data_IF_216144136185
#
_entry.id   IF_216144136185
#
_cell.length_a   1.000
_cell.length_b   1.000
_cell.length_c   1.000
_cell.angle_alpha   90.00
_cell.angle_beta   90.00
_cell.angle_gamma   90.00
#
_symmetry.space_group_name_H-M   'P 1'
#
loop_
_entity.id
_entity.type
_entity.pdbx_description
1 polymer ?
#
# COMPACT_ATOMS: atom_id res chain seq x y z
N UNK A 1 -9.22 22.39 16.28
CA UNK A 1 -8.57 22.21 16.82
C UNK A 1 -6.67 23.02 15.61
N UNK A 2 -6.06 23.73 16.13
CA UNK A 2 -5.15 24.65 15.43
C UNK A 2 -3.88 23.94 15.14
N UNK A 3 -3.59 24.12 13.70
CA UNK A 3 -2.49 23.67 13.05
C UNK A 3 -1.55 24.54 13.04
N UNK A 4 -0.62 24.95 12.95
CA UNK A 4 0.76 25.76 12.04
C UNK A 4 1.24 26.01 10.66
N UNK A 5 1.13 26.61 10.33
CA UNK A 5 1.06 26.82 8.69
C UNK A 5 2.46 27.38 8.49
N UNK A 6 3.15 26.87 7.95
CA UNK A 6 4.37 26.61 7.60
C UNK A 6 4.70 27.33 6.85
N UNK A 7 5.99 28.61 6.53
CA UNK A 7 6.82 28.85 4.88
C UNK A 7 7.64 27.82 4.67
N UNK A 8 8.54 28.53 3.39
CA UNK A 8 9.41 27.18 2.75
C UNK A 8 10.63 27.66 3.72
N UNK A 9 10.95 28.13 4.51
CA UNK A 9 12.16 28.61 5.52
C UNK A 9 12.41 27.87 6.50
N UNK A 10 11.08 27.49 6.88
CA UNK A 10 10.55 26.88 8.02
C UNK A 10 9.56 27.50 9.25
N UNK A 11 9.84 29.06 9.00
CA UNK A 11 9.06 29.68 9.79
C UNK A 11 7.69 29.93 9.90
N UNK A 12 6.85 30.07 11.06
CA UNK A 12 5.75 30.37 11.17
C UNK A 12 4.58 31.36 10.30
N UNK A 13 4.37 30.82 9.17
CA UNK A 13 3.37 31.62 8.68
C UNK A 13 1.86 32.18 8.94
N UNK A 14 1.48 31.56 9.52
CA UNK A 14 0.11 31.64 10.41
C UNK A 14 -0.42 30.18 10.88
N UNK A 15 -1.59 30.03 11.20
CA UNK A 15 -2.66 29.35 11.74
C UNK A 15 -3.70 29.09 11.19
N UNK A 16 -4.43 27.69 11.01
CA UNK A 16 -5.28 27.00 10.36
C UNK A 16 -6.37 26.06 11.17
N UNK A 17 -7.27 26.01 11.55
CA UNK A 17 -8.39 26.00 11.97
C UNK A 17 -8.19 24.43 10.93
N UNK A 18 -8.28 23.31 12.25
CA UNK A 18 -8.27 21.65 11.60
C UNK A 18 -9.94 21.59 11.06
N UNK A 19 -10.46 21.03 9.59
CA UNK A 19 -11.47 20.18 9.74
C UNK A 19 -11.98 19.25 10.87
N UNK A 20 -13.20 18.80 10.78
CA UNK A 20 -14.01 18.50 12.04
C UNK A 20 -13.40 16.70 11.81
N UNK A 21 -13.01 16.03 10.15
CA UNK A 21 -12.88 14.78 10.21
C UNK A 21 -11.26 14.68 11.24
N UNK A 22 -10.62 15.67 11.66
CA UNK A 22 -9.71 14.73 12.23
C UNK A 22 -9.91 14.37 13.87
N UNK A 23 -11.10 14.70 14.45
CA UNK A 23 -11.54 14.26 15.44
C UNK A 23 -12.42 13.23 15.85
N UNK A 24 -12.58 12.45 14.19
CA UNK A 24 -13.49 11.30 14.33
C UNK A 24 -12.58 10.07 14.95
N UNK A 25 -13.33 9.19 16.00
CA UNK A 25 -12.84 7.62 16.40
C UNK A 25 -11.74 7.22 15.87
N UNK A 26 -10.87 6.80 16.30
CA UNK A 26 -9.97 6.18 15.80
C UNK A 26 -10.27 4.43 15.98
N UNK A 27 -11.03 3.61 15.05
CA UNK A 27 -11.22 2.44 14.21
C UNK A 27 -10.60 1.20 13.76
N UNK A 28 -9.54 0.76 14.11
CA UNK A 28 -7.83 0.16 13.24
C UNK A 28 -8.77 -0.84 12.63
N UNK A 29 -9.67 -1.30 12.93
CA UNK A 29 -10.75 -2.63 12.43
C UNK A 29 -11.03 -2.18 11.09
N UNK A 30 -11.46 -0.96 11.34
CA UNK A 30 -12.87 -0.56 9.78
C UNK A 30 -11.48 -0.08 9.00
N UNK A 31 -10.07 0.30 9.20
CA UNK A 31 -9.15 0.65 8.38
C UNK A 31 -8.67 -0.71 7.92
N UNK A 32 -8.12 -1.54 9.08
CA UNK A 32 -7.61 -2.88 8.24
C UNK A 32 -8.52 -3.44 6.84
N UNK A 33 -10.30 -3.74 7.51
CA UNK A 33 -10.75 -4.34 6.36
C UNK A 33 -11.50 -3.36 4.79
N UNK A 34 -10.96 -1.73 5.31
CA UNK A 34 -10.60 -1.09 3.73
C UNK A 34 -9.48 -1.14 2.94
N UNK A 35 -8.25 -1.07 3.83
CA UNK A 35 -6.92 -1.74 3.07
C UNK A 35 -7.01 -2.73 2.74
N UNK A 36 -7.35 -3.28 3.47
CA UNK A 36 -7.53 -5.28 2.68
C UNK A 36 -8.34 -4.99 1.53
N UNK A 37 -9.49 -4.62 1.51
CA UNK A 37 -10.73 -4.39 0.34
C UNK A 37 -9.75 -3.63 -1.11
N UNK A 38 -9.04 -2.71 -0.17
CA UNK A 38 -8.61 -1.60 -1.67
C UNK A 38 -7.18 -2.63 -2.41
N UNK A 39 -6.59 -2.78 -1.67
CA UNK A 39 -5.93 -4.09 -2.39
C UNK A 39 -6.03 -5.21 -2.86
N UNK A 40 -7.04 -5.80 -2.80
CA UNK A 40 -7.61 -7.17 -3.34
C UNK A 40 -8.10 -6.13 -4.79
N UNK A 41 -8.52 -5.28 -4.69
CA UNK A 41 -8.77 -5.58 -6.50
C UNK A 41 -7.43 -5.10 -7.50
N UNK A 42 -6.17 -5.02 -7.06
CA UNK A 42 -5.19 -5.17 -7.66
C UNK A 42 -4.49 -6.29 -8.24
N UNK A 43 -5.15 -7.51 -7.37
CA UNK A 43 -4.91 -8.85 -7.79
C UNK A 43 -5.21 -8.88 -9.03
N UNK A 44 -4.03 -9.78 -9.61
CA UNK A 44 -4.11 -10.12 -10.86
C UNK A 44 -4.97 -11.55 -10.63
N UNK A 45 -5.86 -12.00 -11.57
CA UNK A 45 -6.21 -13.67 -11.72
C UNK A 45 -5.33 -14.28 -12.37
N UNK A 46 -4.86 -15.43 -11.69
CA UNK A 46 -3.92 -16.97 -12.39
C UNK A 46 -4.52 -17.90 -12.08
N UNK A 47 -3.97 -18.74 -13.02
CA UNK A 47 -4.22 -20.01 -12.75
C UNK A 47 -3.56 -21.16 -13.55
N UNK A 48 -3.31 -22.33 -13.22
CA UNK A 48 -2.83 -23.69 -14.04
C UNK A 48 -3.99 -22.84 -15.32
N UNK A 49 -3.09 -23.78 -16.30
CA UNK A 49 -3.39 -24.64 -17.56
C UNK A 49 -4.76 -25.93 -17.31
N UNK A 50 -6.38 -25.99 -17.72
CA UNK A 50 -6.89 -26.61 -17.23
C UNK A 50 -6.53 -27.93 -17.64
N UNK A 51 -5.99 -28.41 -18.19
CA UNK A 51 -5.30 -29.72 -18.52
C UNK A 51 -3.84 -30.11 -18.47
N UNK A 52 -3.52 -29.39 -17.47
CA UNK A 52 -1.86 -29.62 -17.25
C UNK A 52 -2.36 -30.77 -16.17
N UNK A 53 -1.05 -31.47 -16.76
CA UNK A 53 -0.67 -33.23 -16.13
C UNK A 53 -1.71 -34.23 -16.55
N UNK A 54 -3.08 -33.80 -17.13
CA UNK A 54 -3.47 -34.77 -17.35
C UNK A 54 -3.70 -35.13 -19.45
N UNK A 55 -3.20 -34.46 -20.07
CA UNK A 55 -2.67 -34.52 -21.42
C UNK A 55 -1.30 -35.80 -21.55
N UNK A 56 -2.04 -37.21 -20.91
CA UNK A 56 -1.81 -38.10 -21.70
C UNK A 56 -2.78 -39.48 -21.32
N UNK A 57 -2.51 -40.36 -22.25
CA UNK A 57 -2.84 -41.69 -22.41
C UNK A 57 -2.92 -42.67 -21.65
N UNK A 58 -3.00 -42.46 -20.13
CA UNK A 58 -3.00 -42.69 -19.16
C UNK A 58 -4.44 -43.97 -18.81
N UNK A 59 -4.11 -44.62 -18.10
CA UNK A 59 -5.40 -45.52 -17.72
C UNK A 59 -5.10 -46.88 -16.66
N UNK A 60 -5.80 -47.32 -15.92
CA UNK A 60 -5.24 -47.94 -14.76
C UNK A 60 -5.10 -49.69 -15.62
N UNK A 61 -4.42 -50.24 -14.99
CA UNK A 61 -4.06 -51.50 -15.32
C UNK A 61 -4.77 -52.45 -14.75
N UNK A 62 -5.76 -52.20 -13.91
CA UNK A 62 -6.97 -52.95 -12.91
C UNK A 62 -6.04 -54.13 -11.57
N UNK A 63 -6.72 -54.79 -11.43
CA UNK A 63 -6.18 -55.98 -10.34
C UNK A 63 -5.57 -56.74 -10.44
N UNK A 64 -5.18 -57.45 -10.28
CA UNK A 64 -4.33 -58.94 -10.43
C UNK A 64 -3.18 -58.82 -10.66
N UNK A 65 -2.08 -57.97 -10.87
CA UNK A 65 -0.82 -57.31 -11.58
C UNK A 65 -0.04 -57.60 -10.12
N UNK A 66 -0.13 -57.44 -9.32
CA UNK A 66 0.70 -57.28 -8.11
C UNK A 66 1.12 -55.67 -7.97
N UNK A 67 0.24 -54.30 -8.26
CA UNK A 67 0.86 -53.13 -8.58
C UNK A 67 -0.53 -52.35 -8.09
N UNK A 68 0.12 -50.93 -7.48
CA UNK A 68 -1.47 -50.37 -7.47
C UNK A 68 -1.90 -49.95 -8.60
N UNK A 69 -3.14 -49.84 -8.58
CA UNK A 69 -4.26 -49.06 -9.57
C UNK A 69 -4.04 -47.71 -9.94
N UNK A 70 -3.20 -47.67 -10.27
CA UNK A 70 -2.91 -46.16 -10.24
C UNK A 70 -2.64 -45.96 -12.05
N UNK A 71 -3.17 -44.77 -12.96
CA UNK A 71 -3.06 -45.11 -14.05
C UNK A 71 -1.70 -44.99 -14.71
N UNK A 72 -1.60 -45.59 -15.41
CA UNK A 72 -0.31 -45.85 -16.08
C UNK A 72 -0.40 -45.54 -17.37
N UNK A 73 1.11 -44.97 -18.04
CA UNK A 73 1.25 -44.51 -19.22
C UNK A 73 1.26 -45.67 -20.26
N UNK A 74 0.47 -45.82 -21.50
CA UNK A 74 0.28 -47.28 -22.38
C UNK A 74 1.77 -46.87 -23.20
N UNK A 75 2.18 -48.64 -23.10
CA UNK A 75 3.85 -48.72 -23.12
C UNK A 75 5.00 -48.48 -21.83
N UNK A 76 4.69 -48.54 -21.25
CA UNK A 76 5.35 -47.96 -19.74
C UNK A 76 5.03 -48.40 -18.33
N UNK A 77 5.57 -48.60 -17.20
CA UNK A 77 4.66 -48.38 -16.44
C UNK A 77 4.93 -47.15 -15.46
N UNK A 78 4.98 -46.13 -15.86
CA UNK A 78 5.17 -44.85 -15.16
C UNK A 78 3.54 -44.36 -14.76
N UNK A 79 3.24 -43.97 -13.39
CA UNK A 79 2.00 -43.37 -13.10
C UNK A 79 1.81 -42.18 -13.46
N UNK A 80 0.76 -41.60 -14.34
CA UNK A 80 0.36 -40.31 -14.87
C UNK A 80 -0.91 -39.63 -14.28
N UNK A 81 -1.32 -38.67 -13.98
CA UNK A 81 -2.95 -38.00 -14.35
C UNK A 81 -3.15 -37.91 -12.45
N UNK A 82 -2.36 -38.62 -11.95
CA UNK A 82 -2.59 -38.09 -10.63
C UNK A 82 -1.78 -37.13 -9.57
N UNK A 83 -2.18 -36.75 -8.75
CA UNK A 83 -1.24 -35.63 -7.68
C UNK A 83 -0.10 -36.41 -7.27
N UNK A 84 -0.61 -37.80 -6.92
CA UNK A 84 1.09 -38.08 -5.87
C UNK A 84 2.15 -38.47 -7.40
N UNK A 85 1.64 -38.68 -8.72
CA UNK A 85 2.16 -39.21 -9.54
C UNK A 85 3.27 -37.57 -10.17
N UNK A 86 4.94 -38.15 -10.24
CA UNK A 86 5.44 -36.85 -11.25
C UNK A 86 5.78 -36.31 -12.40
N UNK A 87 4.53 -35.51 -11.76
CA UNK A 87 4.20 -34.65 -13.76
C UNK A 87 2.37 -34.91 -13.99
N UNK A 88 1.58 -35.82 -13.05
CA UNK A 88 0.55 -35.78 -12.95
C UNK A 88 -0.22 -34.10 -12.34
N UNK A 89 -1.46 -34.47 -12.37
CA UNK A 89 -2.45 -32.87 -12.04
C UNK A 89 -2.35 -32.27 -10.74
N UNK A 90 -2.08 -31.76 -10.14
CA UNK A 90 -1.75 -30.93 -8.87
C UNK A 90 -3.29 -30.61 -9.11
N UNK A 91 -3.82 -31.30 -7.41
CA UNK A 91 -5.58 -31.79 -6.62
C UNK A 91 -5.72 -30.04 -6.14
N UNK A 92 -6.66 -29.55 -6.69
CA UNK A 92 -7.12 -28.51 -6.74
C UNK A 92 -6.44 -27.26 -7.50
N UNK A 93 -5.73 -27.60 -8.19
CA UNK A 93 -5.29 -26.45 -8.66
C UNK A 93 -5.28 -25.24 -8.61
N UNK A 94 -5.05 -24.40 -8.66
CA UNK A 94 -5.33 -22.32 -8.86
C UNK A 94 -6.34 -22.26 -10.27
N UNK A 95 -7.40 -21.59 -9.87
CA UNK A 95 -7.99 -21.11 -11.39
C UNK A 95 -8.36 -20.18 -11.31
N UNK A 96 -8.50 -19.37 -12.54
CA UNK A 96 -8.88 -18.41 -12.96
C UNK A 96 -10.11 -17.68 -12.36
N UNK A 97 -11.57 -18.29 -12.62
CA UNK A 97 -12.52 -18.14 -12.00
C UNK A 97 -12.99 -17.86 -10.17
N UNK A 98 -11.17 -17.77 -9.48
CA UNK A 98 -12.06 -17.37 -8.31
C UNK A 98 -11.60 -16.01 -7.76
N UNK A 99 -12.41 -15.67 -6.93
CA UNK A 99 -12.79 -14.70 -6.67
C UNK A 99 -11.71 -13.81 -5.87
N UNK A 100 -11.44 -13.08 -5.68
CA UNK A 100 -10.00 -12.20 -5.93
C UNK A 100 -10.28 -11.14 -4.93
N UNK A 101 -10.83 -9.93 -5.34
CA UNK A 101 -11.48 -8.85 -5.14
C UNK A 101 -12.63 -9.55 -3.75
N UNK A 102 -12.28 -8.50 -2.94
CA UNK A 102 -13.09 -8.56 -1.27
C UNK A 102 -14.42 -7.01 -1.29
N UNK A 103 -15.60 -7.23 -1.65
CA UNK A 103 -16.35 -5.82 -1.10
C UNK A 103 -16.12 -5.45 0.01
N UNK A 104 -16.41 -4.31 0.05
CA UNK A 104 -16.77 -3.17 1.40
C UNK A 104 -17.73 -2.61 0.97
N UNK A 105 -18.64 -2.10 2.31
CA UNK A 105 -19.43 -1.22 2.42
C UNK A 105 -19.20 0.38 2.08
N UNK A 106 -19.79 0.92 1.49
CA UNK A 106 -19.76 3.08 1.17
C UNK A 106 -19.68 2.67 2.67
N UNK A 107 -20.62 2.93 3.53
CA UNK A 107 -20.43 3.56 4.69
C UNK A 107 -19.12 3.26 5.25
N UNK A 108 -18.77 1.81 5.64
CA UNK A 108 -17.96 1.85 6.05
C UNK A 108 -16.42 2.35 5.42
N UNK A 109 -16.22 2.37 4.39
CA UNK A 109 -15.43 2.41 3.32
C UNK A 109 -14.58 4.67 3.69
N UNK A 110 -16.03 4.81 3.95
CA UNK A 110 -16.06 6.31 4.59
C UNK A 110 -15.44 6.25 5.63
N UNK A 111 -15.94 5.45 6.61
CA UNK A 111 -15.80 5.74 8.35
C UNK A 111 -13.91 5.29 8.20
N UNK A 112 -13.65 4.19 7.91
CA UNK A 112 -12.49 4.00 7.81
C UNK A 112 -11.34 5.05 7.55
N UNK A 113 -11.83 5.72 6.18
CA UNK A 113 -11.41 6.72 5.26
C UNK A 113 -11.09 7.65 6.65
N UNK A 114 -12.04 8.84 7.18
CA UNK A 114 -12.28 9.10 8.42
C UNK A 114 -11.29 9.24 9.42
N UNK A 115 -11.40 7.58 9.74
CA UNK A 115 -10.55 7.70 11.44
C UNK A 115 -9.28 6.90 10.62
N UNK A 116 -8.66 6.83 9.34
CA UNK A 116 -7.00 7.45 8.98
C UNK A 116 -7.13 8.57 8.89
N UNK A 117 -7.66 9.75 8.89
CA UNK A 117 -7.27 10.80 8.64
C UNK A 117 -7.31 11.73 9.82
N UNK A 118 -8.02 10.92 11.18
CA UNK A 118 -8.01 11.53 12.40
C UNK A 118 -6.54 10.99 13.05
N UNK A 119 -6.16 9.58 12.87
CA UNK A 119 -5.06 9.36 12.93
C UNK A 119 -3.62 9.77 12.51
N UNK A 120 -3.94 10.83 11.43
CA UNK A 120 -2.35 10.93 10.87
C UNK A 120 -1.97 12.59 12.07
N UNK A 121 -3.14 13.07 12.84
CA UNK A 121 -2.71 13.92 13.74
C UNK A 121 -2.39 13.60 15.02
N UNK A 122 -2.42 12.60 15.59
CA UNK A 122 -2.03 12.32 17.06
C UNK A 122 -0.35 11.71 16.40
N UNK A 123 0.36 12.40 17.39
CA UNK A 123 1.98 11.75 17.40
C UNK A 123 2.49 10.95 17.89
N UNK A 124 1.92 10.59 18.84
CA UNK A 124 2.15 8.51 19.21
C UNK A 124 1.91 7.49 18.36
N UNK A 125 0.51 7.82 17.36
CA UNK A 125 0.48 6.89 16.11
C UNK A 125 1.27 6.97 15.30
N UNK A 126 2.08 8.27 14.70
CA UNK A 126 2.85 8.71 13.88
C UNK A 126 4.12 8.15 13.95
N UNK A 127 4.58 8.33 15.92
CA UNK A 127 5.69 7.87 15.62
C UNK A 127 5.93 6.41 16.30
N UNK A 128 4.92 5.63 16.75
CA UNK A 128 4.80 4.36 17.10
C UNK A 128 4.75 3.49 15.50
N UNK A 129 4.27 4.00 14.47
CA UNK A 129 4.48 3.57 12.91
C UNK A 129 6.27 3.56 12.86
N UNK A 130 6.86 4.22 13.17
CA UNK A 130 8.31 4.14 13.12
C UNK A 130 8.60 5.20 12.18
N UNK A 131 8.11 6.60 12.04
CA UNK A 131 8.05 7.91 11.62
C UNK A 131 9.57 8.49 12.33
N UNK A 132 10.24 9.23 11.50
CA UNK A 132 11.33 9.93 12.48
C UNK A 132 11.15 11.37 11.84
N UNK A 133 10.94 11.97 12.79
CA UNK A 133 10.40 13.63 12.10
C UNK A 133 10.80 14.12 13.56
N UNK A 134 11.01 15.94 13.33
CA UNK A 134 11.12 16.65 14.55
C UNK A 134 10.26 17.93 14.46
N UNK A 135 8.78 17.91 13.90
CA UNK A 135 7.72 18.03 13.46
C UNK A 135 6.92 18.53 14.04
N UNK A 136 5.45 19.34 14.35
CA UNK A 136 4.65 19.25 15.43
C UNK A 136 3.79 18.45 13.70
N UNK A 137 2.81 17.44 14.46
CA UNK A 137 1.97 16.91 13.45
C UNK A 137 0.64 17.50 13.58
N UNK A 138 -0.74 17.60 12.59
CA UNK A 138 -0.43 17.48 11.11
C UNK A 138 0.88 18.64 10.75
N UNK A 139 1.47 18.34 9.58
CA UNK A 139 2.05 19.15 8.84
C UNK A 139 1.59 19.91 7.70
N UNK A 140 1.99 21.63 8.02
CA UNK A 140 0.95 22.09 7.20
C UNK A 140 1.97 23.05 6.37
N UNK A 141 1.82 23.45 5.02
CA UNK A 141 2.91 24.28 4.49
C UNK A 141 2.09 25.45 3.52
N UNK A 142 2.33 25.93 3.08
CA UNK A 142 2.21 27.17 2.27
C UNK A 142 1.67 26.58 0.97
N UNK A 143 0.46 27.08 0.37
CA UNK A 143 0.56 26.87 -0.95
C UNK A 143 1.68 26.70 -2.08
N UNK A 144 2.59 27.89 -2.02
CA UNK A 144 3.71 27.73 -2.84
C UNK A 144 4.96 26.56 -2.71
N UNK A 145 4.77 25.73 -1.71
CA UNK A 145 5.54 24.26 -1.86
C UNK A 145 4.50 23.76 -2.81
N UNK A 146 3.19 23.61 -2.94
CA UNK A 146 2.84 22.63 -4.16
C UNK A 146 3.25 23.64 -5.51
N UNK A 147 3.80 24.54 -6.11
CA UNK A 147 4.27 24.91 -6.95
C UNK A 147 5.55 24.87 -7.39
N UNK A 148 6.50 24.46 -6.71
CA UNK A 148 8.09 24.04 -6.56
C UNK A 148 8.22 22.93 -7.79
N UNK A 149 9.11 23.38 -8.53
CA UNK A 149 9.64 22.80 -10.04
C UNK A 149 10.53 21.96 -9.71
N UNK A 150 11.80 22.55 -8.53
CA UNK A 150 12.55 21.48 -8.18
C UNK A 150 12.76 20.71 -7.03
N UNK A 151 13.51 19.27 -7.43
CA UNK A 151 13.53 18.60 -5.83
C UNK A 151 14.65 18.96 -5.02
N UNK A 152 15.30 20.01 -5.73
CA UNK A 152 16.24 20.28 -4.58
C UNK A 152 15.66 21.46 -3.31
N UNK A 153 14.64 22.28 -4.13
CA UNK A 153 13.97 23.15 -3.75
C UNK A 153 13.06 22.69 -2.50
N UNK A 154 12.19 21.10 -2.89
CA UNK A 154 11.52 20.82 -1.77
C UNK A 154 12.28 19.88 -0.50
N UNK A 155 14.03 19.34 -1.11
CA UNK A 155 14.70 18.86 0.54
C UNK A 155 14.70 20.05 1.10
N UNK A 156 15.28 21.30 0.43
CA UNK A 156 15.29 22.53 1.44
C UNK A 156 14.41 22.35 2.23
N UNK A 157 13.21 22.81 1.90
CA UNK A 157 12.25 22.67 2.38
C UNK A 157 11.86 21.75 3.38
N UNK A 158 11.70 20.86 3.42
CA UNK A 158 11.62 19.57 3.85
C UNK A 158 12.58 19.40 5.14
N UNK A 159 13.79 19.49 5.06
CA UNK A 159 15.21 20.65 6.03
C UNK A 159 14.67 20.99 7.03
N UNK A 160 14.55 22.37 6.52
CA UNK A 160 13.89 23.42 7.56
C UNK A 160 12.46 23.41 8.26
N UNK A 161 11.95 22.42 7.69
CA UNK A 161 10.65 21.99 8.50
C UNK A 161 10.86 20.92 9.16
N UNK A 162 11.89 20.16 9.21
CA UNK A 162 12.32 18.45 9.99
C UNK A 162 11.69 17.42 9.65
N UNK A 163 11.40 17.58 8.53
CA UNK A 163 10.61 16.65 7.89
C UNK A 163 11.33 15.46 7.18
N UNK A 164 12.83 16.00 7.12
CA UNK A 164 13.89 15.19 5.93
C UNK A 164 13.75 13.97 6.39
N UNK A 165 14.29 13.87 7.58
CA UNK A 165 14.86 13.14 8.77
C UNK A 165 14.10 11.18 8.11
N UNK A 166 12.80 11.88 7.97
CA UNK A 166 12.09 10.24 7.28
C UNK A 166 12.19 9.65 5.96
N UNK A 167 12.67 11.08 5.46
CA UNK A 167 13.27 10.74 3.58
C UNK A 167 14.24 9.68 3.63
N UNK A 168 15.03 10.74 3.95
CA UNK A 168 16.63 9.88 4.53
C UNK A 168 16.54 8.09 5.23
N UNK A 169 15.68 7.93 6.28
CA UNK A 169 15.33 6.89 7.32
C UNK A 169 14.39 5.76 5.80
N UNK A 170 13.92 6.20 4.53
CA UNK A 170 13.40 5.70 3.57
C UNK A 170 14.37 5.27 2.68
N UNK A 171 15.05 6.15 2.51
CA UNK A 171 16.41 5.88 1.32
C UNK A 171 17.53 5.02 1.99
N UNK A 172 18.02 4.96 2.80
CA UNK A 172 18.39 3.68 3.99
C UNK A 172 17.71 2.50 4.16
N UNK A 173 16.79 2.35 4.03
CA UNK A 173 16.09 1.63 4.36
C UNK A 173 15.70 0.43 2.88
N UNK A 174 16.63 1.08 1.48
CA UNK A 174 16.26 0.38 0.52
C UNK A 174 17.00 -0.88 0.08
N UNK A 175 16.41 -2.09 0.47
CA UNK A 175 17.21 -3.85 0.52
C UNK A 175 16.60 -4.22 -0.55
N UNK A 176 17.40 -5.12 -0.93
CA UNK A 176 17.08 -6.80 -2.12
C UNK A 176 15.42 -7.37 -1.25
N UNK A 177 14.84 -7.65 -1.85
CA UNK A 177 13.64 -8.51 -1.10
C UNK A 177 13.73 -9.94 -0.73
N UNK A 178 13.94 -10.30 0.13
CA UNK A 178 13.91 -11.85 0.82
C UNK A 178 12.80 -12.61 -0.34
N UNK A 179 13.39 -13.99 -0.68
CA UNK A 179 12.12 -14.40 -1.16
C UNK A 179 12.15 -14.60 -2.91
N UNK A 180 11.30 -15.29 -3.65
CA UNK A 180 11.15 -15.80 -4.63
C UNK A 180 10.64 -14.44 -5.55
N UNK A 181 9.92 -13.18 -4.66
CA UNK A 181 9.55 -12.34 -4.94
C UNK A 181 10.81 -11.25 -5.89
N UNK A 182 11.90 -11.17 -5.69
CA UNK A 182 13.40 -10.59 -6.12
C UNK A 182 13.11 -11.40 -7.74
N UNK A 183 12.53 -12.18 -7.87
CA UNK A 183 13.07 -12.71 -9.36
C UNK A 183 11.65 -12.66 -10.65
N UNK A 184 10.23 -11.95 -9.67
CA UNK A 184 9.23 -11.50 -10.53
C UNK A 184 9.09 -10.27 -10.41
N UNK A 185 9.81 -9.55 -10.73
CA UNK A 185 9.78 -7.68 -11.09
C UNK A 185 9.82 -7.27 -9.92
N UNK A 186 9.96 -7.83 -8.63
CA UNK A 186 9.55 -7.12 -7.26
C UNK A 186 10.86 -7.52 -6.30
N UNK A 187 11.95 -7.06 -7.22
CA UNK A 187 13.79 -6.84 -6.33
C UNK A 187 13.94 -6.07 -5.15
N UNK A 188 13.26 -5.12 -5.41
CA UNK A 188 14.19 -3.72 -4.49
C UNK A 188 12.71 -3.71 -3.02
N UNK A 189 12.96 -4.04 -2.12
CA UNK A 189 11.90 -3.37 -1.01
C UNK A 189 12.51 -1.67 -0.32
N UNK A 190 11.17 -0.83 -0.46
CA UNK A 190 11.80 0.51 0.99
C UNK A 190 10.64 0.45 1.83
N UNK A 191 11.03 1.37 2.72
CA UNK A 191 10.03 1.63 3.69
C UNK A 191 8.70 2.94 2.64
N UNK A 192 8.14 3.17 3.45
CA UNK A 192 6.96 4.18 3.35
C UNK A 192 7.24 5.68 4.22
N UNK A 193 7.46 6.79 3.58
CA UNK A 193 7.65 8.20 4.26
C UNK A 193 6.33 8.75 4.26
N UNK A 194 6.73 10.35 4.03
CA UNK A 194 5.81 11.23 4.18
C UNK A 194 4.69 11.10 2.98
N UNK A 195 3.35 11.57 2.93
CA UNK A 195 2.68 11.66 1.81
C UNK A 195 2.29 13.01 1.87
N UNK A 196 2.90 13.64 0.74
CA UNK A 196 2.36 14.81 0.39
C UNK A 196 1.20 14.82 -0.45
N UNK A 197 0.00 15.75 0.43
CA UNK A 197 -1.39 16.00 -0.19
C UNK A 197 -1.69 17.76 -1.13
N UNK A 198 -1.71 17.42 -1.89
CA UNK A 198 -1.51 19.24 -2.34
C UNK A 198 -3.52 19.33 -2.81
N UNK A 199 -4.03 20.23 -2.80
CA UNK A 199 -5.49 20.43 -3.68
C UNK A 199 -5.73 19.77 -5.08
N UNK A 200 -4.88 20.44 -5.85
CA UNK A 200 -5.20 20.40 -7.71
C UNK A 200 -4.47 19.57 -7.88
N UNK A 201 -2.94 19.88 -8.29
CA UNK A 201 -2.46 19.48 -8.57
C UNK A 201 -1.12 18.57 -8.29
N UNK A 202 -0.47 16.76 -9.00
CA UNK A 202 0.47 16.25 -7.92
C UNK A 202 1.62 17.13 -8.14
N UNK A 203 2.25 17.12 -7.10
CA UNK A 203 3.89 18.03 -6.94
C UNK A 203 4.55 16.70 -7.90
N UNK A 204 4.92 16.50 -8.68
CA UNK A 204 5.56 15.98 -9.47
C UNK A 204 7.24 16.24 -9.31
N UNK A 205 8.02 17.15 -8.81
CA UNK A 205 9.11 17.34 -8.58
C UNK A 205 9.12 16.52 -6.77
N UNK A 206 8.18 15.96 -6.09
CA UNK A 206 8.48 15.19 -4.90
C UNK A 206 8.42 13.97 -5.35
N UNK A 207 8.04 13.55 -6.46
CA UNK A 207 8.11 11.70 -6.83
C UNK A 207 9.33 11.23 -7.23
N UNK A 208 10.82 11.98 -6.99
CA UNK A 208 11.97 10.99 -7.03
C UNK A 208 12.10 11.12 -5.96
N UNK A 209 11.33 11.54 -4.29
CA UNK A 209 12.26 11.38 -3.36
C UNK A 209 11.96 9.63 -2.68
N UNK A 210 13.02 9.17 -1.90
CA UNK A 210 12.73 8.05 -1.45
C UNK A 210 11.60 7.61 -0.28
N UNK A 211 10.85 6.84 -1.17
CA UNK A 211 9.54 6.36 0.06
C UNK A 211 8.60 7.66 0.06
N UNK A 212 8.37 8.71 -0.41
CA UNK A 212 7.59 9.42 -0.58
C UNK A 212 6.19 9.17 -1.73
N UNK A 213 4.76 9.42 -0.70
CA UNK A 213 4.22 9.64 -2.25
C UNK A 213 3.36 10.84 -1.88
N UNK A 214 2.90 11.08 -3.07
CA UNK A 214 1.82 12.28 -3.63
C UNK A 214 0.26 11.63 -4.03
N UNK A 215 -0.34 12.98 -3.46
CA UNK A 215 -1.75 12.41 -3.46
C UNK A 215 -2.44 13.96 -3.77
N UNK A 216 -3.24 14.59 -4.47
CA UNK A 216 -4.37 15.24 -4.67
C UNK A 216 -5.36 14.81 -3.12
N UNK A 217 -5.98 15.56 -2.53
CA UNK A 217 -7.33 15.75 -1.70
C UNK A 217 -8.61 14.78 -2.22
N UNK A 218 -8.79 14.73 -3.25
CA UNK A 218 -9.78 14.02 -4.39
C UNK A 218 -9.39 12.44 -4.55
N UNK A 219 -7.94 12.35 -4.85
CA UNK A 219 -7.54 10.76 -4.99
C UNK A 219 -6.68 10.49 -3.34
N UNK A 220 -7.44 10.78 -2.46
CA UNK A 220 -6.91 10.28 -1.50
C UNK A 220 -7.88 8.99 -1.02
N UNK A 221 -6.70 7.95 -0.44
CA UNK A 221 -7.58 6.90 -0.36
C UNK A 221 -7.02 6.03 1.28
N UNK A 222 -7.86 5.36 2.19
CA UNK A 222 -7.28 4.17 3.24
C UNK A 222 -5.79 4.14 3.13
N UNK A 223 -5.32 3.38 1.71
CA UNK A 223 -4.05 2.42 1.58
C UNK A 223 -3.27 3.66 1.68
N UNK A 224 -3.05 5.02 1.18
CA UNK A 224 -2.24 6.01 1.53
C UNK A 224 -1.91 6.54 2.50
N UNK A 225 -2.92 6.92 3.78
CA UNK A 225 -3.18 7.25 4.79
C UNK A 225 -2.56 5.93 5.74
N UNK A 226 -2.46 4.82 5.77
CA UNK A 226 -2.49 3.43 6.69
C UNK A 226 -1.83 2.37 5.75
N UNK A 227 -0.84 2.58 4.90
CA UNK A 227 0.01 1.63 4.06
C UNK A 227 0.33 0.41 5.06
N UNK A 228 0.16 -0.81 4.71
CA UNK A 228 0.52 -1.85 4.79
C UNK A 228 -0.79 -1.96 6.54
N UNK A 229 -1.77 -1.34 6.43
CA UNK A 229 -3.23 -1.43 7.47
C UNK A 229 -2.79 -0.81 8.41
N UNK A 230 -1.72 -0.07 9.08
CA UNK A 230 -1.56 0.37 9.84
C UNK A 230 -1.71 1.99 9.57
N UNK A 231 -2.61 2.23 10.39
CA UNK A 231 -2.84 4.23 10.49
C UNK A 231 -1.68 5.13 10.89
N UNK A 232 -1.72 6.03 11.22
CA UNK A 232 -0.48 7.32 11.62
C UNK A 232 0.42 7.24 10.62
N UNK A 233 0.06 7.45 9.58
CA UNK A 233 1.35 8.39 8.44
C UNK A 233 1.95 9.34 8.28
N UNK A 234 2.66 9.77 8.48
CA UNK A 234 3.37 11.19 8.75
C UNK A 234 2.97 11.71 7.32
N UNK A 235 1.71 12.62 7.31
CA UNK A 235 1.21 13.28 6.32
C UNK A 235 1.74 15.24 6.17
N UNK A 236 1.81 15.81 5.06
CA UNK A 236 2.10 17.00 4.79
C UNK A 236 1.17 17.20 4.03
N UNK A 237 0.29 18.45 4.41
CA UNK A 237 -1.01 19.05 4.05
C UNK A 237 -0.49 20.18 3.37
N UNK A 238 -0.58 20.58 2.18
CA UNK A 238 -1.11 22.53 1.75
C UNK A 238 -2.13 22.77 2.27
N UNK A 239 -2.16 24.17 2.71
CA UNK A 239 -3.09 25.20 3.22
C UNK A 239 -4.26 24.66 2.14
N UNK A 240 -4.35 25.02 0.94
CA UNK A 240 -5.92 24.88 -0.02
C UNK A 240 -6.20 23.44 0.64
N UNK A 241 -5.14 22.42 0.35
CA UNK A 241 -5.89 20.88 0.56
C UNK A 241 -6.48 20.72 1.86
N UNK A 242 -6.16 21.51 3.01
CA UNK A 242 -7.00 21.54 4.33
C UNK A 242 -8.60 22.60 4.39
N UNK A 243 -8.34 23.25 3.51
CA UNK A 243 -9.39 24.32 3.01
C UNK A 243 -10.32 23.88 2.11
N UNK A 244 -10.27 22.83 1.45
CA UNK A 244 -10.61 21.86 0.32
C UNK A 244 -11.66 20.97 1.32
N UNK A 245 -10.81 19.83 2.52
CA UNK A 245 -11.56 19.52 3.74
C UNK A 245 -12.65 19.86 4.31
N UNK A 246 -12.23 21.02 4.44
CA UNK A 246 -13.45 21.77 5.42
C UNK A 246 -13.20 22.61 6.61
N UNK A 247 -11.11 22.78 6.51
CA UNK A 247 -10.67 23.73 7.11
C UNK A 247 -10.57 25.42 7.34
N UNK A 248 -11.40 25.98 8.03
CA UNK A 248 -11.00 27.44 8.21
C UNK A 248 -9.98 28.34 8.42
#
# INVERSE_FOLDING_TARGET
MKAQVFSLDGSVAGEIELPPVFTEEFRPDLIKKAVIALQSTRRQPHGTYPYAGILSSAESWGSGRGVAQLPRIKGGSRAAKIPQAKGGREAHPPVVQKVLARQINKKEKQKAFRSALAATVCEDLVRSRGHAFSCPVPLVMEDRFGELGKTSEIISALAAVGALQDVERAKASKKVRAGRGKMRGRRYKQRKSLLIVTADAPLRAAGNLAGVDIATVDQLNCELLAPGTQAGRLTLWTESALKRLGGQ
#
